data_IF_098191481781
#
_entry.id   IF_098191481781
#
_cell.length_a   1.000
_cell.length_b   1.000
_cell.length_c   1.000
_cell.angle_alpha   90.00
_cell.angle_beta   90.00
_cell.angle_gamma   90.00
#
_symmetry.space_group_name_H-M   'P 1'
#
loop_
_entity.id
_entity.type
_entity.pdbx_description
1 polymer ?
#
# COMPACT_ATOMS: atom_id res chain seq x y z
N UNK A 1 -2.36 1.16 14.87
CA UNK A 1 -3.00 -0.04 13.47
C UNK A 1 -2.41 -1.44 14.07
N UNK A 2 -3.01 -2.38 13.79
CA UNK A 2 -2.54 -3.67 14.03
C UNK A 2 -1.74 -4.05 12.92
N UNK A 3 -1.50 -5.47 12.53
CA UNK A 3 -1.10 -6.26 11.79
C UNK A 3 -2.11 -6.17 10.69
N UNK A 4 -3.49 -6.77 11.12
CA UNK A 4 -4.35 -7.16 10.30
C UNK A 4 -5.25 -5.99 9.67
N UNK A 5 -5.52 -5.05 10.62
CA UNK A 5 -6.26 -4.03 9.34
C UNK A 5 -5.43 -3.17 8.85
N UNK A 6 -4.26 -3.41 8.84
CA UNK A 6 -3.24 -2.85 7.67
C UNK A 6 -3.03 -3.71 6.65
N UNK A 7 -3.12 -4.80 6.61
CA UNK A 7 -3.67 -6.29 5.17
C UNK A 7 -4.55 -5.96 4.69
N UNK A 8 -5.86 -5.61 5.22
CA UNK A 8 -6.94 -5.68 4.86
C UNK A 8 -7.00 -3.84 4.42
N UNK A 9 -6.49 -3.47 4.64
CA UNK A 9 -6.65 -1.85 3.94
C UNK A 9 -5.69 -1.75 2.62
N UNK A 10 -4.32 -2.45 3.09
CA UNK A 10 -3.66 -2.53 1.82
C UNK A 10 -4.38 -3.41 0.60
N UNK A 11 -5.02 -4.54 0.83
CA UNK A 11 -5.80 -5.25 -0.23
C UNK A 11 -6.74 -4.55 -0.64
N UNK A 12 -8.09 -3.94 -0.02
CA UNK A 12 -8.73 -2.91 -0.39
C UNK A 12 -8.41 -1.96 -1.47
N UNK A 13 -7.28 -1.59 -1.13
CA UNK A 13 -6.22 -0.63 -1.88
C UNK A 13 -6.25 -1.26 -3.39
N UNK A 14 -5.56 -2.46 -3.14
CA UNK A 14 -5.12 -2.77 -4.18
C UNK A 14 -6.49 -3.75 -5.24
N UNK A 15 -7.50 -3.68 -4.71
CA UNK A 15 -8.79 -4.31 -4.95
C UNK A 15 -9.21 -3.20 -5.85
N UNK A 16 -9.23 -1.48 -5.04
CA UNK A 16 -9.64 -0.60 -5.76
C UNK A 16 -8.68 0.77 -6.09
N UNK A 17 -8.09 1.07 -7.33
CA UNK A 17 -7.77 2.01 -7.30
C UNK A 17 -7.88 3.34 -6.95
N UNK A 18 -9.11 4.06 -7.10
CA UNK A 18 -10.01 4.84 -6.59
C UNK A 18 -9.65 5.07 -4.90
N UNK A 19 -9.23 4.00 -4.20
CA UNK A 19 -8.94 4.38 -2.72
C UNK A 19 -7.36 4.51 -2.55
N UNK A 20 -6.38 4.48 -3.75
CA UNK A 20 -4.76 4.59 -3.93
C UNK A 20 -5.17 6.34 -4.11
N UNK A 21 -5.77 7.01 -4.92
CA UNK A 21 -5.76 8.35 -5.05
C UNK A 21 -6.70 8.81 -3.96
N UNK A 22 -7.14 8.42 -3.01
CA UNK A 22 -7.84 8.97 -2.17
C UNK A 22 -7.08 8.87 -1.31
N UNK A 23 -6.18 8.26 -0.82
CA UNK A 23 -4.97 7.87 0.06
C UNK A 23 -4.21 9.07 0.02
N UNK A 24 -3.50 9.11 -1.39
CA UNK A 24 -2.88 10.38 -1.70
C UNK A 24 -3.47 11.49 -1.20
N UNK A 25 -4.51 12.10 -1.85
CA UNK A 25 -5.38 13.67 -1.91
C UNK A 25 -5.51 13.51 0.26
N UNK A 26 -5.86 12.35 0.55
CA UNK A 26 -5.71 12.36 2.41
C UNK A 26 -3.81 12.47 2.96
N UNK A 27 -3.15 12.31 1.98
CA UNK A 27 -1.97 12.76 2.47
C UNK A 27 -1.62 11.55 3.41
N UNK A 28 -2.36 10.30 3.48
CA UNK A 28 -1.99 8.61 4.41
C UNK A 28 -0.81 8.17 3.95
N UNK A 29 0.53 8.83 3.68
CA UNK A 29 1.76 7.87 2.83
C UNK A 29 2.31 7.00 3.74
N UNK A 30 1.53 6.61 5.02
CA UNK A 30 2.07 5.47 5.46
C UNK A 30 1.89 4.58 5.55
N UNK A 31 -0.01 4.36 4.29
CA UNK A 31 -1.07 2.87 3.98
C UNK A 31 -0.35 2.83 2.40
N UNK A 32 -0.04 4.29 1.73
CA UNK A 32 0.93 4.55 0.36
C UNK A 32 2.20 3.38 0.80
N UNK A 33 3.14 3.93 1.51
CA UNK A 33 4.41 3.32 1.27
C UNK A 33 4.20 1.51 2.02
N UNK A 34 3.40 1.17 2.73
CA UNK A 34 2.72 -0.32 3.29
C UNK A 34 2.01 -0.91 1.50
N UNK A 35 1.22 -0.23 1.41
CA UNK A 35 0.76 -0.88 -0.62
C UNK A 35 2.29 -0.83 -1.03
N UNK A 36 2.89 0.47 -1.51
CA UNK A 36 4.30 0.05 -2.87
C UNK A 36 4.65 -1.22 -2.09
N UNK A 37 5.16 -1.32 -0.34
CA UNK A 37 5.97 -2.23 -0.11
C UNK A 37 5.73 -3.79 -0.29
N UNK A 38 4.42 -3.84 -0.48
CA UNK A 38 3.59 -5.04 -0.50
C UNK A 38 3.57 -5.73 -1.86
N UNK A 39 3.58 -4.22 -3.10
CA UNK A 39 2.79 -4.69 -4.32
C UNK A 39 4.85 -4.91 -5.34
N UNK A 40 6.15 -4.15 -4.40
CA UNK A 40 7.13 -4.78 -4.63
C UNK A 40 7.48 -6.18 -4.60
N UNK A 41 7.03 -6.21 -3.09
CA UNK A 41 7.44 -7.78 -2.80
C UNK A 41 6.82 -8.69 -3.53
N UNK A 42 5.91 -8.70 -4.11
CA UNK A 42 4.69 -9.59 -4.79
C UNK A 42 4.39 -10.63 -4.02
N UNK A 43 3.20 -11.31 -5.01
CA UNK A 43 3.18 -12.49 -4.74
C UNK A 43 3.55 -13.33 -4.22
N UNK A 44 3.99 -14.39 -2.40
CA UNK A 44 4.66 -15.28 -2.96
C UNK A 44 4.37 -16.48 -3.51
N UNK A 45 5.11 -16.87 -4.39
CA UNK A 45 4.25 -18.09 -5.40
C UNK A 45 3.87 -19.56 -4.83
N UNK A 46 4.97 -19.81 -3.50
CA UNK A 46 4.15 -20.78 -2.60
C UNK A 46 2.33 -20.95 -2.52
N UNK A 47 1.50 -19.54 -2.32
CA UNK A 47 0.41 -19.21 -2.23
C UNK A 47 -0.40 -20.27 -3.55
N UNK A 48 0.23 -19.90 -4.49
CA UNK A 48 -0.04 -20.78 -5.93
C UNK A 48 -0.47 -22.29 -5.83
N UNK A 49 0.28 -22.91 -4.23
CA UNK A 49 -0.28 -23.88 -3.93
C UNK A 49 -1.51 -24.33 -2.92
N UNK A 50 -1.08 -23.33 -2.19
CA UNK A 50 -1.87 -23.53 -1.33
C UNK A 50 -3.89 -22.87 -1.49
N UNK A 51 -3.50 -21.62 -2.65
CA UNK A 51 -4.85 -20.91 -2.63
C UNK A 51 -4.72 -20.24 -4.54
N UNK A 52 -4.60 -20.91 -5.52
CA UNK A 52 -4.13 -20.57 -6.60
C UNK A 52 -5.26 -19.65 -7.13
N UNK A 53 -6.73 -19.37 -6.86
CA UNK A 53 -7.62 -18.39 -6.98
C UNK A 53 -6.86 -17.06 -5.95
N UNK A 54 -6.49 -16.75 -4.93
CA UNK A 54 -6.28 -15.81 -4.63
C UNK A 54 -4.45 -15.34 -4.96
N UNK A 55 -4.01 -16.31 -5.63
CA UNK A 55 -2.90 -15.99 -5.78
C UNK A 55 -2.96 -15.39 -7.72
N UNK A 56 -3.98 -15.91 -8.18
CA UNK A 56 -3.65 -14.71 -9.44
C UNK A 56 -4.79 -13.57 -9.09
N UNK A 57 -5.64 -13.51 -8.66
CA UNK A 57 -6.62 -12.21 -8.36
C UNK A 57 -5.26 -11.36 -7.75
N UNK A 58 -4.55 -11.29 -6.34
CA UNK A 58 -3.86 -10.78 -6.43
C UNK A 58 -2.83 -10.03 -7.26
N UNK A 59 -1.98 -11.17 -7.91
CA UNK A 59 -1.16 -10.66 -9.20
C UNK A 59 -1.52 -9.80 -9.77
N UNK A 60 -2.92 -9.92 -10.61
CA UNK A 60 -4.03 -9.34 -11.21
C UNK A 60 -4.33 -8.16 -10.91
N UNK A 61 -4.36 -7.23 -9.78
CA UNK A 61 -4.17 -6.57 -8.67
C UNK A 61 -3.12 -5.54 -8.79
N UNK A 62 -2.00 -6.22 -8.87
CA UNK A 62 -0.40 -5.42 -8.37
C UNK A 62 -0.63 -5.26 -10.23
N UNK A 63 -1.14 -6.02 -11.00
CA UNK A 63 -0.61 -5.44 -12.54
C UNK A 63 -0.93 -4.79 -12.77
N UNK A 64 -2.79 -4.43 -12.36
CA UNK A 64 -3.35 -3.46 -12.56
C UNK A 64 -2.88 -2.41 -12.00
N UNK A 65 -2.57 -1.92 -10.75
CA UNK A 65 -2.04 -0.82 -9.80
C UNK A 65 -0.44 -0.21 -10.94
N UNK A 66 0.29 -1.55 -11.23
CA UNK A 66 1.23 -0.66 -12.08
C UNK A 66 1.17 -0.36 -13.31
N UNK A 67 0.30 -0.83 -14.24
CA UNK A 67 0.01 -0.28 -15.30
C UNK A 67 -1.04 0.85 -15.00
N UNK A 68 -1.38 1.40 -14.13
CA UNK A 68 -2.30 2.57 -13.78
C UNK A 68 -1.01 3.77 -12.98
N UNK A 69 0.32 3.65 -13.08
CA UNK A 69 1.38 4.32 -13.23
C UNK A 69 1.65 4.07 -11.10
N UNK A 70 1.46 2.92 -10.74
CA UNK A 70 1.78 2.70 -9.14
C UNK A 70 3.28 2.82 -9.35
N UNK A 71 4.41 2.52 -10.44
CA UNK A 71 5.60 2.11 -10.52
C UNK A 71 6.11 4.08 -10.13
N UNK A 72 5.67 5.09 -10.09
CA UNK A 72 5.71 6.47 -10.33
C UNK A 72 5.96 6.58 -8.13
N UNK A 73 5.38 5.94 -7.65
CA UNK A 73 5.20 5.88 -6.45
C UNK A 73 7.20 5.52 -5.69
N UNK A 74 7.55 7.02 -5.68
CA UNK A 74 8.99 6.55 -4.72
C UNK A 74 8.61 5.99 -2.99
N UNK A 75 8.98 5.09 -2.77
CA UNK A 75 8.91 4.15 -1.64
C UNK A 75 9.32 5.03 -0.33
N UNK A 76 10.74 5.21 -0.81
CA UNK A 76 11.77 5.78 0.46
C UNK A 76 11.21 7.70 0.40
N UNK A 77 10.32 8.11 -0.28
CA UNK A 77 9.83 9.76 -0.13
C UNK A 77 8.46 9.45 0.35
N UNK A 78 7.90 8.13 0.51
CA UNK A 78 6.34 7.68 0.63
C UNK A 78 7.13 7.91 2.53
N UNK A 79 8.12 7.00 2.77
CA UNK A 79 8.11 6.62 4.40
C UNK A 79 8.71 8.30 4.85
N UNK A 80 9.35 8.75 4.54
CA UNK A 80 10.31 10.41 4.54
C UNK A 80 8.74 11.28 5.09
N UNK A 81 8.04 11.36 4.22
CA UNK A 81 6.46 12.03 4.59
C UNK A 81 5.83 11.10 5.55
N UNK A 82 5.69 9.96 5.96
CA UNK A 82 5.43 9.76 6.33
C UNK A 82 5.95 9.70 7.72
N UNK A 83 6.85 9.46 7.95
CA UNK A 83 7.84 10.10 9.05
C UNK A 83 7.49 11.57 9.65
N UNK A 84 7.97 12.61 8.72
CA UNK A 84 7.63 14.18 8.95
C UNK A 84 6.14 14.34 9.47
N UNK A 85 5.20 13.32 8.88
CA UNK A 85 3.77 13.57 9.52
C UNK A 85 3.33 12.95 10.94
N UNK A 86 4.12 12.13 11.07
CA UNK A 86 3.91 11.22 12.31
C UNK A 86 5.08 12.30 13.66
N UNK A 87 6.04 12.78 13.00
CA UNK A 87 6.65 14.08 14.46
C UNK A 87 5.97 15.41 14.26
N UNK A 88 5.23 16.25 13.30
CA UNK A 88 4.34 16.67 13.29
C UNK A 88 3.45 16.72 14.44
N UNK A 89 2.40 15.42 14.06
CA UNK A 89 1.60 14.90 15.55
C UNK A 89 2.18 15.22 16.86
N UNK A 90 3.48 14.93 17.18
CA UNK A 90 3.71 15.05 18.27
C UNK A 90 4.30 16.19 19.08
N UNK A 91 4.61 16.66 18.36
CA UNK A 91 5.02 18.15 19.01
C UNK A 91 3.95 18.77 19.40
N UNK A 92 3.90 19.62 20.79
CA UNK A 92 2.91 20.34 21.51
C UNK A 92 2.74 21.31 20.67
N UNK A 93 1.94 22.05 20.25
CA UNK A 93 1.58 23.49 19.95
C UNK A 93 2.50 24.50 20.81
N UNK A 94 3.29 24.66 20.94
CA UNK A 94 3.84 25.71 21.77
C UNK A 94 3.10 27.34 21.69
#
# INVERSE_FOLDING_TARGET
>A
MSVRQRETTIRAMLANPALVDSAFKQKRWAELAALVKFARRDVPPEMAQTDPALYCLLREQITRFYLLGGAAFSLPKLEKLARRRAVKRRAPRA
#
